data_IF_143600574346
#
_entry.id   IF_143600574346
#
_cell.length_a   1.000
_cell.length_b   1.000
_cell.length_c   1.000
_cell.angle_alpha   90.00
_cell.angle_beta   90.00
_cell.angle_gamma   90.00
#
_symmetry.space_group_name_H-M   'P 1'
#
loop_
_entity.id
_entity.type
_entity.pdbx_description
1 polymer ?
#
# COMPACT_ATOMS: atom_id res chain seq x y z
N UNK A 1 5.16 12.36 0.41
CA UNK A 1 6.34 11.63 0.63
C UNK A 1 4.62 10.11 0.19
N UNK A 2 3.57 9.36 0.51
CA UNK A 2 2.67 8.59 0.20
C UNK A 2 2.10 9.24 -1.04
N UNK A 3 1.39 10.05 -1.30
CA UNK A 3 0.90 10.44 -2.18
C UNK A 3 1.77 10.88 -3.23
N UNK A 4 2.99 11.24 -2.88
CA UNK A 4 4.20 11.28 -4.36
C UNK A 4 4.64 9.98 -4.77
N UNK A 5 4.70 8.71 -3.66
CA UNK A 5 4.88 7.52 -4.17
C UNK A 5 3.58 6.70 -4.56
N UNK A 6 2.67 7.08 -4.29
CA UNK A 6 1.50 6.52 -5.05
C UNK A 6 1.25 6.69 -6.93
N UNK A 7 1.71 8.24 -7.25
CA UNK A 7 1.90 9.24 -8.21
C UNK A 7 3.46 8.26 -8.78
N UNK A 8 4.44 7.69 -8.02
CA UNK A 8 5.47 7.48 -8.86
C UNK A 8 5.31 6.16 -8.79
N UNK A 9 4.51 5.41 -8.03
CA UNK A 9 4.15 4.39 -8.30
C UNK A 9 2.91 3.68 -9.56
N UNK A 10 2.06 4.49 -9.35
CA UNK A 10 1.62 4.49 -11.14
C UNK A 10 2.16 4.94 -12.04
N UNK A 11 3.06 5.29 -12.58
CA UNK A 11 3.46 5.99 -13.31
C UNK A 11 4.59 5.09 -14.10
N UNK A 12 5.60 4.37 -13.45
CA UNK A 12 7.00 3.34 -13.21
C UNK A 12 6.97 2.31 -12.87
N UNK A 13 5.29 1.78 -12.14
CA UNK A 13 5.17 0.75 -11.44
C UNK A 13 6.48 0.49 -10.07
N UNK A 14 6.75 -0.37 -9.66
CA UNK A 14 7.97 -1.04 -8.48
C UNK A 14 9.17 -0.68 -8.81
N UNK A 15 9.05 -0.45 -10.56
CA UNK A 15 10.70 -0.56 -10.82
C UNK A 15 11.18 1.22 -9.90
N UNK A 16 10.42 1.98 -9.87
CA UNK A 16 10.40 2.88 -8.85
C UNK A 16 11.62 2.54 -7.50
N UNK A 17 12.34 3.74 -7.41
CA UNK A 17 13.35 3.60 -6.06
C UNK A 17 12.49 5.16 -5.33
N UNK A 18 13.16 4.52 -3.85
CA UNK A 18 12.66 5.56 -3.16
C UNK A 18 13.49 6.94 -3.52
N UNK A 19 14.45 7.28 -4.24
CA UNK A 19 15.06 8.31 -4.61
C UNK A 19 14.01 9.17 -5.27
N UNK A 20 13.59 8.10 -6.73
CA UNK A 20 12.49 8.86 -7.65
C UNK A 20 11.81 9.31 -6.52
N UNK A 21 11.01 8.54 -5.71
CA UNK A 21 10.07 9.44 -4.78
C UNK A 21 10.10 10.54 -4.19
N UNK A 22 11.40 10.65 -3.61
CA UNK A 22 11.58 11.80 -2.33
C UNK A 22 12.15 12.87 -3.85
N UNK A 23 12.80 13.09 -4.75
CA UNK A 23 12.74 14.26 -5.86
C UNK A 23 11.22 14.37 -5.93
N UNK A 24 10.43 13.48 -6.67
CA UNK A 24 8.86 13.84 -6.67
C UNK A 24 8.42 14.25 -5.74
N UNK A 25 8.28 14.11 -4.43
CA UNK A 25 7.78 14.74 -2.95
C UNK A 25 8.80 15.95 -2.99
N UNK A 26 9.56 16.65 -3.29
CA UNK A 26 10.90 17.20 -3.74
C UNK A 26 11.36 17.78 -1.92
N UNK A 27 11.66 16.37 -1.44
CA UNK A 27 12.29 16.01 -0.20
C UNK A 27 13.96 15.62 -0.26
N UNK A 28 14.62 15.53 0.16
CA UNK A 28 16.26 15.72 0.48
C UNK A 28 16.09 14.12 0.73
N UNK A 29 16.72 13.08 -0.41
CA UNK A 29 16.88 11.55 -0.36
C UNK A 29 17.11 10.80 1.49
N UNK A 30 17.97 11.64 2.38
CA UNK A 30 18.49 11.13 3.83
C UNK A 30 17.29 11.36 4.37
N UNK A 31 15.99 12.44 4.27
CA UNK A 31 15.26 12.63 4.78
C UNK A 31 14.09 11.86 4.43
N UNK A 32 14.01 11.16 3.15
CA UNK A 32 13.10 9.72 2.56
C UNK A 32 13.40 8.99 3.55
N UNK A 33 14.74 8.87 3.55
CA UNK A 33 15.23 7.00 3.75
C UNK A 33 14.92 7.16 5.46
N UNK A 34 15.42 8.08 6.03
CA UNK A 34 14.80 8.27 7.54
C UNK A 34 13.33 7.84 7.87
N UNK A 35 12.39 8.57 7.50
CA UNK A 35 10.96 8.38 7.14
C UNK A 35 10.40 6.80 6.70
N UNK A 36 11.27 6.45 5.52
CA UNK A 36 10.68 5.23 4.98
C UNK A 36 11.91 4.48 4.68
N UNK A 37 12.67 3.57 5.54
CA UNK A 37 13.80 3.23 5.87
C UNK A 37 14.28 1.95 4.43
N UNK A 38 13.28 1.80 3.33
CA UNK A 38 12.97 0.59 2.47
C UNK A 38 11.79 1.23 1.30
N UNK A 39 11.38 0.86 -0.02
CA UNK A 39 10.70 0.86 -0.86
C UNK A 39 9.47 0.18 -0.10
N UNK A 40 9.76 -1.22 0.26
CA UNK A 40 8.60 -1.82 1.14
C UNK A 40 7.86 -1.09 1.81
N UNK A 41 8.21 -0.51 3.06
CA UNK A 41 7.75 0.36 3.73
C UNK A 41 6.67 1.61 3.45
N UNK A 42 7.52 2.16 2.31
CA UNK A 42 6.61 3.11 1.60
C UNK A 42 4.86 2.83 1.01
N UNK A 43 5.57 1.80 0.16
CA UNK A 43 4.33 1.14 -0.32
C UNK A 43 3.58 0.43 0.76
N UNK A 44 3.91 0.00 1.75
CA UNK A 44 2.75 -0.52 2.78
C UNK A 44 2.21 0.57 3.17
N UNK A 45 2.87 1.59 3.06
CA UNK A 45 2.11 3.10 3.95
C UNK A 45 0.77 3.53 2.66
N UNK A 46 1.67 3.43 1.07
CA UNK A 46 0.33 3.64 0.36
C UNK A 46 -0.67 3.10 0.17
N UNK A 47 -0.86 1.41 0.20
CA UNK A 47 -1.68 0.45 0.47
C UNK A 47 -2.97 0.92 1.65
N UNK A 48 -2.22 0.98 3.40
CA UNK A 48 -2.51 1.24 4.19
C UNK A 48 -3.62 2.98 4.10
N UNK A 49 -2.85 3.75 3.53
CA UNK A 49 -3.56 5.00 3.14
C UNK A 49 -5.22 4.23 2.31
N UNK A 50 -4.64 3.66 0.99
CA UNK A 50 -5.88 3.22 -0.09
C UNK A 50 -6.88 2.63 0.85
N UNK A 51 -6.70 1.71 1.84
CA UNK A 51 -7.63 0.81 2.51
C UNK A 51 -8.59 2.03 3.30
N UNK A 52 -7.72 3.32 4.23
CA UNK A 52 -8.13 3.53 5.06
C UNK A 52 -9.42 4.71 4.12
N UNK A 53 -8.97 5.06 2.98
CA UNK A 53 -9.59 5.61 2.32
C UNK A 53 -11.24 4.65 1.52
N UNK A 54 -11.09 4.08 0.98
CA UNK A 54 -12.37 2.95 1.04
C UNK A 54 -12.97 2.64 2.33
N UNK A 55 -12.70 2.22 3.52
CA UNK A 55 -13.20 2.61 4.91
C UNK A 55 -13.71 3.85 4.88
N UNK A 56 -13.50 4.73 4.38
CA UNK A 56 -14.04 5.99 4.75
C UNK A 56 -15.24 6.25 3.65
N UNK A 57 -14.78 6.01 2.56
CA UNK A 57 -16.23 5.97 1.33
C UNK A 57 -17.51 5.28 1.47
N UNK A 58 -16.96 3.76 2.02
CA UNK A 58 -17.94 2.94 2.88
C UNK A 58 -18.62 3.67 4.10
N UNK A 59 -18.22 4.29 4.94
CA UNK A 59 -19.09 5.17 6.16
C UNK A 59 -19.74 5.98 5.51
N UNK A 60 -19.03 6.68 4.16
CA UNK A 60 -20.47 8.01 3.97
C UNK A 60 -20.95 7.01 3.41
N UNK A 61 -21.03 6.00 2.35
CA UNK A 61 -22.29 5.55 1.72
C UNK A 61 -23.38 5.01 2.50
N UNK A 62 -22.91 4.30 4.05
CA UNK A 62 -23.65 4.40 5.26
C UNK A 62 -24.50 5.70 5.48
N UNK A 63 -23.87 6.68 5.27
CA UNK A 63 -25.21 7.98 5.59
C UNK A 63 -25.92 8.36 4.49
N UNK A 64 -26.10 7.77 3.36
CA UNK A 64 -26.93 7.85 2.17
C UNK A 64 -28.21 7.19 2.17
N UNK A 65 -29.28 8.46 2.61
CA UNK A 65 -30.86 7.62 2.05
C UNK A 65 -31.02 6.92 1.21
N UNK A 66 -30.52 6.63 0.13
CA UNK A 66 -30.70 5.62 -0.99
C UNK A 66 -29.45 4.54 -0.88
N UNK A 67 -29.88 3.42 -0.13
CA UNK A 67 -29.20 2.17 -0.05
C UNK A 67 -28.75 1.69 -1.70
N UNK A 68 -29.56 1.71 -2.38
CA UNK A 68 -29.04 0.87 -3.95
C UNK A 68 -27.76 2.34 -4.63
N UNK A 69 -28.05 3.54 -4.11
CA UNK A 69 -27.39 4.32 -4.95
C UNK A 69 -26.08 4.54 -4.48
N UNK A 70 -26.29 4.24 -3.28
CA UNK A 70 -25.34 4.03 -1.99
C UNK A 70 -24.06 3.28 -2.39
N UNK A 71 -24.31 1.78 -2.64
CA UNK A 71 -23.67 1.18 -3.21
C UNK A 71 -23.18 1.07 -4.23
N UNK A 72 -24.30 1.54 -5.28
CA UNK A 72 -23.38 1.78 -6.32
C UNK A 72 -22.46 3.00 -6.88
N UNK A 73 -22.37 3.95 -6.64
CA UNK A 73 -21.24 4.77 -5.77
C UNK A 73 -20.52 4.34 -5.21
N UNK A 74 -20.53 3.88 -4.33
CA UNK A 74 -19.34 3.57 -3.69
C UNK A 74 -18.75 2.04 -4.24
N UNK A 75 -18.93 1.34 -4.85
CA UNK A 75 -18.30 0.37 -5.89
C UNK A 75 -17.29 0.92 -6.97
N UNK A 76 -18.35 1.99 -7.82
CA UNK A 76 -18.00 2.94 -8.83
C UNK A 76 -16.47 3.79 -8.37
N UNK A 77 -16.52 4.15 -7.47
CA UNK A 77 -15.73 5.02 -6.61
C UNK A 77 -14.66 4.32 -6.03
N UNK A 78 -14.64 2.82 -5.62
CA UNK A 78 -13.77 1.79 -4.93
C UNK A 78 -12.96 1.57 -6.50
N UNK A 79 -13.57 1.31 -7.36
CA UNK A 79 -13.29 0.68 -8.49
C UNK A 79 -12.33 1.61 -9.30
N UNK A 80 -12.63 3.12 -9.40
CA UNK A 80 -12.11 3.71 -10.09
C UNK A 80 -10.56 4.30 -9.28
N UNK A 81 -10.79 3.92 -8.05
CA UNK A 81 -9.33 4.25 -7.32
C UNK A 81 -8.68 2.87 -7.34
N UNK A 82 -8.82 1.75 -7.54
CA UNK A 82 -8.24 -0.06 -7.44
C UNK A 82 -7.28 0.28 -8.80
N UNK A 83 -8.05 1.03 -10.08
CA UNK A 83 -7.38 1.37 -11.59
C UNK A 83 -6.04 1.88 -11.43
N UNK A 84 -6.00 3.31 -10.77
CA UNK A 84 -5.43 4.24 -10.20
C UNK A 84 -4.02 3.63 -9.98
N UNK A 85 -4.50 2.38 -8.70
CA UNK A 85 -3.25 1.93 -8.08
C UNK A 85 -2.94 0.45 -8.29
N UNK A 86 -3.82 0.09 -9.28
CA UNK A 86 -3.54 -1.05 -10.49
C UNK A 86 -1.68 -1.06 -10.69
N UNK A 87 -0.66 -0.36 -10.62
CA UNK A 87 0.29 -0.49 -11.05
C UNK A 87 1.24 -0.90 -9.97
N UNK A 88 0.87 -0.93 -8.48
CA UNK A 88 1.15 -0.98 -7.58
C UNK A 88 0.91 -2.13 -6.65
N UNK A 89 -0.58 -2.63 -7.01
CA UNK A 89 -1.05 -4.02 -6.65
C UNK A 89 -0.42 -5.17 -7.50
N UNK A 90 -0.24 -4.98 -8.90
CA UNK A 90 0.40 -6.14 -9.76
C UNK A 90 2.23 -5.87 -9.10
N UNK A 91 2.71 -4.75 -8.84
CA UNK A 91 4.07 -4.85 -8.12
C UNK A 91 3.69 -5.91 -7.05
N UNK A 92 2.58 -5.51 -6.16
CA UNK A 92 2.89 -5.90 -4.73
C UNK A 92 2.69 -7.43 -4.31
N UNK A 93 1.56 -8.04 -5.29
CA UNK A 93 1.13 -9.20 -5.66
C UNK A 93 1.79 -10.53 -6.38
N UNK A 94 3.27 -9.95 -7.44
CA UNK A 94 3.93 -10.56 -7.75
C UNK A 94 3.16 -11.28 -8.39
N UNK A 95 3.89 -11.76 -10.25
CA UNK A 95 4.48 -13.22 -10.27
C UNK A 95 5.21 -13.37 -8.86
N UNK A 96 5.17 -13.98 -7.49
CA UNK A 96 5.66 -13.90 -6.33
C UNK A 96 5.03 -13.39 -5.16
N UNK A 97 3.57 -14.70 -4.80
CA UNK A 97 2.99 -13.91 -3.63
C UNK A 97 3.60 -14.05 -2.14
N UNK A 98 2.68 -12.83 -1.99
CA UNK A 98 2.32 -12.89 -0.24
C UNK A 98 3.61 -12.99 0.47
N UNK A 99 4.30 -12.26 0.03
CA UNK A 99 6.26 -11.65 0.93
C UNK A 99 6.18 -10.64 1.56
N UNK A 100 4.83 -10.12 1.55
CA UNK A 100 5.12 -9.25 3.18
C UNK A 100 4.61 -9.19 4.20
N UNK A 101 3.61 -10.74 3.66
CA UNK A 101 3.22 -11.76 5.04
C UNK A 101 4.29 -12.30 6.11
N UNK A 102 5.27 -13.04 5.26
CA UNK A 102 6.12 -14.21 5.32
C UNK A 102 7.34 -13.49 6.17
N UNK A 103 8.11 -12.40 5.52
CA UNK A 103 9.09 -11.73 6.01
C UNK A 103 9.09 -11.11 7.58
N UNK A 104 7.97 -10.82 7.98
CA UNK A 104 7.62 -10.22 9.41
C UNK A 104 7.28 -11.90 10.28
N UNK A 105 7.30 -13.00 9.66
CA UNK A 105 7.34 -14.40 10.92
C UNK A 105 8.60 -14.88 11.11
N UNK A 106 9.58 -14.74 10.32
CA UNK A 106 10.82 -15.71 10.32
C UNK A 106 11.74 -14.90 11.65
N UNK A 107 11.04 -14.81 12.85
CA UNK A 107 12.24 -14.85 14.16
C UNK A 107 11.26 -15.95 14.97
N UNK A 108 10.92 -17.03 14.52
CA UNK A 108 10.21 -17.91 15.68
C UNK A 108 10.75 -19.56 15.18
N UNK A 109 11.97 -19.60 14.18
CA UNK A 109 12.21 -20.66 14.14
C UNK A 109 13.82 -20.88 15.47
N UNK A 110 13.44 -19.92 16.23
CA UNK A 110 14.89 -20.52 17.39
C UNK A 110 14.38 -21.23 18.63
N UNK A 111 12.86 -21.13 18.78
CA UNK A 111 12.17 -21.82 19.79
C UNK A 111 11.72 -23.22 19.88
N UNK A 112 11.97 -24.07 18.61
CA UNK A 112 12.03 -25.52 18.66
C UNK A 112 13.30 -26.24 18.79
N UNK A 113 14.02 -25.24 19.45
CA UNK A 113 15.88 -26.42 19.34
C UNK A 113 16.07 -26.39 20.81
N UNK A 114 14.48 -26.13 22.07
CA UNK A 114 14.68 -26.20 23.39
C UNK A 114 14.16 -27.58 23.91
N UNK A 115 13.13 -27.72 23.30
CA UNK A 115 12.16 -29.25 24.12
C UNK A 115 12.82 -30.78 23.13
N UNK A 116 14.20 -30.73 23.90
CA UNK A 116 14.62 -32.06 23.28
C UNK A 116 16.03 -32.21 23.57
N UNK A 117 16.01 -32.39 25.35
CA UNK A 117 16.79 -33.00 26.16
C UNK A 117 16.09 -33.21 27.38
#
# INVERSE_FOLDING_TARGET
>A
MVQSARTVFADHGFGATLDDIARHAGVGVGTAYRHFPNKQAIAAAVLADATAQIAADAREALTTDDPWSAMVTFFEQTAARQATDRGLYESLTGQGGWGLYREGQDTGEGALRWLGR
#
